data_IF_596157466890
#
_entry.id   IF_596157466890
#
_cell.length_a   1.000
_cell.length_b   1.000
_cell.length_c   1.000
_cell.angle_alpha   90.00
_cell.angle_beta   90.00
_cell.angle_gamma   90.00
#
_symmetry.space_group_name_H-M   'P 1'
#
loop_
_entity.id
_entity.type
_entity.pdbx_description
1 polymer ?
#
# COMPACT_ATOMS: atom_id res chain seq x y z
N UNK A 1 -11.45 -1.40 -40.00
CA UNK A 1 -12.99 -1.85 -40.42
C UNK A 1 -14.00 -1.54 -39.43
N UNK A 2 -15.16 -1.06 -39.83
CA UNK A 2 -16.34 -0.64 -39.11
C UNK A 2 -16.86 -2.03 -38.73
N UNK A 3 -17.53 -1.66 -37.48
CA UNK A 3 -18.30 -2.90 -36.88
C UNK A 3 -20.17 -2.69 -36.97
N UNK A 4 -20.74 -3.32 -37.02
CA UNK A 4 -22.05 -3.78 -36.91
C UNK A 4 -22.32 -2.76 -35.25
N UNK A 5 -23.16 -1.74 -35.56
CA UNK A 5 -23.48 -1.01 -34.31
C UNK A 5 -24.88 -1.84 -33.68
N UNK A 6 -25.31 -2.69 -34.27
CA UNK A 6 -26.40 -3.30 -33.67
C UNK A 6 -26.16 -4.16 -32.31
N UNK A 7 -27.03 -3.89 -31.12
CA UNK A 7 -26.77 -4.32 -30.00
C UNK A 7 -28.02 -6.01 -29.44
N UNK A 8 -27.63 -6.85 -29.30
CA UNK A 8 -28.56 -7.67 -29.30
C UNK A 8 -29.57 -7.40 -28.29
N UNK A 9 -30.85 -7.53 -28.60
CA UNK A 9 -31.85 -7.29 -27.36
C UNK A 9 -31.96 -8.07 -26.04
N UNK A 10 -31.24 -9.52 -25.90
CA UNK A 10 -31.06 -10.44 -24.66
C UNK A 10 -29.81 -10.13 -23.75
N UNK A 11 -28.77 -9.64 -24.55
CA UNK A 11 -27.30 -9.14 -24.02
C UNK A 11 -27.14 -7.97 -23.47
N UNK A 12 -27.82 -6.93 -24.62
CA UNK A 12 -26.93 -5.97 -24.59
C UNK A 12 -25.46 -5.85 -24.98
N UNK A 13 -25.27 -6.86 -25.41
CA UNK A 13 -23.76 -7.13 -26.56
C UNK A 13 -24.12 -6.55 -27.77
N UNK A 14 -22.44 -5.61 -27.96
CA UNK A 14 -22.76 -5.43 -29.27
C UNK A 14 -22.58 -6.85 -30.11
N UNK A 15 -23.17 -6.66 -31.92
CA UNK A 15 -23.09 -7.60 -32.74
C UNK A 15 -21.11 -7.68 -33.26
N UNK A 16 -20.98 -8.74 -32.95
CA UNK A 16 -19.64 -9.37 -33.74
C UNK A 16 -18.46 -8.83 -34.80
N UNK A 17 -19.99 -8.64 -35.87
CA UNK A 17 -19.36 -9.08 -37.06
C UNK A 17 -18.89 -7.31 -37.75
N UNK A 18 -18.16 -7.39 -38.90
CA UNK A 18 -17.92 -6.43 -39.80
C UNK A 18 -19.27 -5.60 -40.25
N UNK A 19 -19.22 -4.16 -40.60
CA UNK A 19 -19.95 -3.46 -41.47
C UNK A 19 -18.93 -2.94 -42.92
N UNK A 20 -19.39 -3.67 -44.24
CA UNK A 20 -18.49 -2.82 -45.23
C UNK A 20 -18.90 -2.08 -45.91
N UNK A 21 -19.86 -1.66 -45.82
CA UNK A 21 -20.99 -0.60 -46.52
C UNK A 21 -21.28 0.66 -45.78
N UNK A 22 -22.64 -0.13 -44.83
CA UNK A 22 -23.53 0.68 -43.66
C UNK A 22 -23.07 0.72 -42.43
N UNK A 23 -23.80 0.68 -41.29
CA UNK A 23 -23.40 0.77 -39.67
C UNK A 23 -23.70 -0.28 -39.36
N UNK A 24 -24.30 -1.29 -40.32
CA UNK A 24 -24.92 -2.72 -40.11
C UNK A 24 -24.25 -3.39 -40.55
N UNK A 25 -23.88 -5.20 -40.50
CA UNK A 25 -23.43 -5.94 -40.92
C UNK A 25 -24.95 -6.54 -41.76
N UNK A 26 -24.51 -7.53 -42.62
CA UNK A 26 -25.04 -8.12 -43.68
C UNK A 26 -26.57 -8.71 -42.99
N UNK A 27 -26.09 -9.24 -42.25
CA UNK A 27 -27.36 -10.10 -40.85
C UNK A 27 -28.58 -9.00 -40.25
N UNK A 28 -27.74 -7.76 -40.01
CA UNK A 28 -29.20 -6.56 -39.12
C UNK A 28 -28.97 -5.37 -40.64
N UNK A 29 -28.90 -5.58 -42.23
CA UNK A 29 -29.11 -4.70 -43.07
C UNK A 29 -30.65 -3.67 -42.66
N UNK A 30 -31.13 -4.79 -42.24
CA UNK A 30 -32.85 -4.10 -41.93
C UNK A 30 -32.78 -3.91 -40.58
N UNK A 31 -32.36 -3.75 -39.96
CA UNK A 31 -32.79 -3.39 -38.76
C UNK A 31 -32.20 -1.82 -38.21
N UNK A 32 -32.03 -0.74 -39.62
CA UNK A 32 -31.56 0.45 -39.42
C UNK A 32 -33.01 1.34 -37.95
N UNK A 33 -32.30 1.79 -36.89
CA UNK A 33 -32.80 2.11 -35.68
C UNK A 33 -31.86 3.24 -35.96
N UNK A 34 -32.60 4.80 -35.26
CA UNK A 34 -31.75 5.81 -34.97
C UNK A 34 -31.32 5.72 -33.37
N UNK A 35 -32.19 5.09 -32.45
CA UNK A 35 -31.56 4.68 -31.22
C UNK A 35 -30.24 4.02 -31.31
N UNK A 36 -29.64 2.97 -32.07
CA UNK A 36 -29.00 2.15 -32.21
C UNK A 36 -27.43 3.37 -32.40
N UNK A 37 -27.43 4.30 -33.52
CA UNK A 37 -26.62 5.48 -33.84
C UNK A 37 -26.08 6.49 -32.41
N UNK A 38 -27.60 6.74 -31.72
CA UNK A 38 -27.11 7.77 -30.67
C UNK A 38 -26.10 6.47 -29.27
N UNK A 39 -27.12 5.03 -29.35
CA UNK A 39 -25.91 4.46 -28.01
C UNK A 39 -24.79 4.19 -28.58
N UNK A 40 -24.41 4.32 -29.81
CA UNK A 40 -23.01 3.72 -30.30
C UNK A 40 -22.23 5.16 -30.75
N UNK A 41 -22.67 6.66 -30.87
CA UNK A 41 -22.14 7.68 -30.65
C UNK A 41 -21.65 7.86 -29.15
N UNK A 42 -22.51 7.72 -28.20
CA UNK A 42 -22.55 7.71 -26.85
C UNK A 42 -22.01 7.04 -25.75
N UNK A 43 -21.03 5.70 -26.50
CA UNK A 43 -20.82 4.80 -25.73
C UNK A 43 -20.15 3.98 -26.61
N UNK A 44 -19.76 4.03 -28.00
CA UNK A 44 -19.49 2.79 -28.39
C UNK A 44 -19.84 1.20 -28.57
N UNK A 45 -19.10 0.59 -28.37
CA UNK A 45 -19.06 -0.69 -27.87
C UNK A 45 -18.79 -1.35 -27.12
N UNK A 46 -18.49 -0.36 -25.99
CA UNK A 46 -18.99 -0.60 -24.41
C UNK A 46 -19.66 -1.48 -24.04
N UNK A 47 -19.42 -2.73 -22.72
CA UNK A 47 -20.80 -3.28 -22.60
C UNK A 47 -21.67 -2.59 -21.36
N UNK A 48 -22.88 -2.53 -21.38
CA UNK A 48 -23.91 -2.27 -20.74
C UNK A 48 -23.64 -2.04 -19.34
N UNK A 49 -23.49 -0.70 -18.60
CA UNK A 49 -23.84 -1.15 -17.13
C UNK A 49 -23.89 0.68 -16.74
N UNK A 50 -24.69 0.36 -15.59
CA UNK A 50 -25.22 1.74 -14.94
C UNK A 50 -24.56 3.22 -15.39
N UNK A 51 -23.36 3.15 -15.57
CA UNK A 51 -22.27 4.35 -15.88
C UNK A 51 -22.84 4.17 -17.49
N UNK A 52 -23.03 3.26 -18.15
CA UNK A 52 -22.75 3.76 -19.43
C UNK A 52 -24.42 3.90 -19.60
N UNK A 53 -25.64 3.44 -19.28
CA UNK A 53 -26.82 4.11 -19.62
C UNK A 53 -26.77 5.81 -18.93
N UNK A 54 -25.86 6.45 -17.92
CA UNK A 54 -25.66 7.57 -17.89
C UNK A 54 -24.96 8.24 -18.69
N UNK A 55 -24.07 7.44 -19.06
CA UNK A 55 -23.29 8.00 -19.99
C UNK A 55 -24.33 8.61 -22.00
N UNK A 56 -24.87 7.71 -21.83
CA UNK A 56 -26.00 7.49 -22.90
C UNK A 56 -26.56 9.06 -22.36
N UNK A 57 -27.29 8.79 -21.43
CA UNK A 57 -28.41 9.94 -21.06
C UNK A 57 -27.83 11.22 -21.10
N UNK A 58 -26.58 11.48 -20.81
CA UNK A 58 -25.46 12.58 -21.09
C UNK A 58 -25.47 13.49 -22.32
N UNK A 59 -24.85 12.33 -23.39
CA UNK A 59 -24.77 12.80 -24.54
C UNK A 59 -26.30 13.09 -25.41
N UNK A 60 -27.47 12.50 -25.19
CA UNK A 60 -28.58 12.82 -25.22
C UNK A 60 -28.93 14.36 -24.89
N UNK A 61 -28.97 14.55 -23.86
CA UNK A 61 -28.68 15.86 -23.03
C UNK A 61 -28.19 16.98 -23.49
N UNK A 62 -26.73 16.58 -23.36
CA UNK A 62 -25.86 17.46 -24.46
C UNK A 62 -25.80 17.89 -25.25
N UNK A 63 -26.72 17.55 -26.44
CA UNK A 63 -26.59 16.67 -27.76
C UNK A 63 -27.73 18.42 -28.38
N UNK A 64 -27.45 19.29 -29.56
CA UNK A 64 -28.48 20.67 -29.80
C UNK A 64 -29.22 19.53 -30.21
N UNK A 65 -29.53 19.00 -31.54
CA UNK A 65 -29.72 17.83 -32.18
C UNK A 65 -31.10 17.43 -31.71
N UNK A 66 -30.95 17.24 -31.22
CA UNK A 66 -31.92 16.45 -30.36
C UNK A 66 -32.66 17.14 -29.23
N UNK A 67 -34.31 17.41 -29.81
CA UNK A 67 -35.15 17.84 -29.53
C UNK A 67 -36.47 17.36 -28.24
N UNK A 68 -36.09 15.88 -28.43
CA UNK A 68 -36.85 14.83 -27.74
C UNK A 68 -36.34 14.20 -26.45
N UNK A 69 -35.45 14.95 -26.02
CA UNK A 69 -34.58 14.59 -25.10
C UNK A 69 -34.72 13.15 -24.34
N UNK A 70 -35.88 13.35 -23.90
CA UNK A 70 -36.52 12.65 -22.60
C UNK A 70 -37.19 11.09 -23.00
N UNK A 71 -37.75 11.45 -24.65
CA UNK A 71 -38.19 10.08 -25.35
C UNK A 71 -37.32 9.70 -26.36
N UNK A 72 -36.33 10.16 -26.55
CA UNK A 72 -35.66 9.31 -27.38
C UNK A 72 -34.80 8.38 -26.21
N UNK A 73 -34.51 9.16 -24.38
CA UNK A 73 -33.24 8.36 -23.34
C UNK A 73 -34.33 6.75 -23.25
N UNK A 74 -35.71 7.01 -23.32
CA UNK A 74 -36.54 6.08 -23.30
C UNK A 74 -36.74 5.32 -24.36
N UNK A 75 -36.79 5.40 -25.11
CA UNK A 75 -36.70 4.77 -26.54
C UNK A 75 -35.24 4.00 -26.56
N UNK A 76 -33.97 4.33 -26.24
CA UNK A 76 -33.01 3.72 -26.00
C UNK A 76 -33.03 2.83 -24.87
N UNK A 77 -33.83 3.33 -23.82
CA UNK A 77 -33.88 1.65 -22.65
C UNK A 77 -34.86 0.62 -23.32
N UNK A 78 -35.84 1.36 -23.84
CA UNK A 78 -36.57 0.52 -24.76
C UNK A 78 -35.80 -0.35 -25.44
N UNK A 79 -35.31 -0.19 -26.36
CA UNK A 79 -34.73 -0.87 -27.46
C UNK A 79 -33.75 -1.79 -26.39
N UNK A 80 -32.64 -1.49 -26.02
CA UNK A 80 -31.66 -2.22 -24.85
C UNK A 80 -32.49 -3.09 -24.11
N UNK A 81 -33.75 -3.24 -23.33
CA UNK A 81 -33.93 -3.96 -22.39
C UNK A 81 -35.26 -4.21 -22.87
N UNK A 82 -35.93 -4.01 -24.25
CA UNK A 82 -37.46 -4.89 -24.67
C UNK A 82 -37.28 -6.05 -24.53
N UNK A 83 -36.86 -7.25 -24.34
CA UNK A 83 -36.90 -8.29 -23.54
C UNK A 83 -36.78 -8.69 -22.40
N UNK A 84 -36.09 -8.20 -21.63
CA UNK A 84 -35.55 -8.33 -20.79
C UNK A 84 -35.22 -7.17 -19.35
N UNK A 85 -36.73 -6.63 -18.74
CA UNK A 85 -37.05 -6.31 -17.67
C UNK A 85 -36.37 -6.48 -16.34
N UNK A 86 -35.90 -7.62 -16.35
CA UNK A 86 -35.34 -8.51 -14.70
C UNK A 86 -33.66 -8.05 -14.87
N UNK A 87 -33.35 -7.67 -16.33
CA UNK A 87 -31.67 -7.21 -15.95
C UNK A 87 -31.76 -5.67 -15.54
N UNK A 88 -32.71 -4.71 -16.34
CA UNK A 88 -32.85 -3.13 -15.80
C UNK A 88 -33.28 -3.25 -14.38
N UNK A 89 -33.89 -4.30 -13.66
CA UNK A 89 -33.98 -4.68 -12.54
C UNK A 89 -32.43 -4.49 -11.45
N UNK A 90 -31.86 -5.67 -12.29
CA UNK A 90 -30.65 -6.16 -11.44
C UNK A 90 -29.65 -4.75 -11.98
N UNK A 91 -29.73 -3.88 -12.71
CA UNK A 91 -28.66 -2.80 -12.49
C UNK A 91 -29.34 -1.51 -11.76
N UNK A 92 -30.35 -1.71 -11.36
CA UNK A 92 -30.68 -0.51 -10.66
C UNK A 92 -30.87 -0.73 -9.22
N UNK A 93 -31.06 -1.66 -8.57
CA UNK A 93 -31.28 -2.36 -6.98
C UNK A 93 -32.65 -2.61 -7.06
N UNK A 94 -33.83 -1.91 -8.04
CA UNK A 94 -34.83 -1.98 -7.58
C UNK A 94 -35.64 -3.25 -7.62
N UNK A 95 -35.93 -3.57 -6.47
CA UNK A 95 -36.37 -5.21 -6.14
C UNK A 95 -37.98 -4.58 -6.42
N UNK A 96 -39.44 -5.44 -6.91
CA UNK A 96 -40.40 -5.74 -7.56
C UNK A 96 -40.94 -4.86 -8.11
N UNK A 97 -40.64 -4.72 -9.11
CA UNK A 97 -41.43 -3.52 -10.10
C UNK A 97 -41.59 -4.57 -11.06
N UNK A 98 -43.27 -4.76 -11.76
CA UNK A 98 -43.28 -6.02 -12.51
C UNK A 98 -43.79 -4.65 -14.46
N UNK A 99 -42.93 -3.50 -14.16
CA UNK A 99 -43.74 -2.36 -15.07
C UNK A 99 -42.44 -1.60 -15.46
N UNK A 100 -41.90 -2.31 -17.18
CA UNK A 100 -40.86 -1.65 -17.67
C UNK A 100 -40.61 0.06 -17.58
N UNK A 101 -42.06 0.17 -18.21
CA UNK A 101 -41.80 1.47 -18.18
C UNK A 101 -41.98 2.98 -17.19
N UNK A 102 -42.65 2.01 -15.69
CA UNK A 102 -41.61 2.54 -14.67
C UNK A 102 -40.84 2.36 -14.45
N UNK A 103 -40.14 1.50 -14.54
CA UNK A 103 -38.58 1.33 -14.06
C UNK A 103 -37.67 2.77 -15.24
N UNK A 104 -38.03 2.49 -16.24
CA UNK A 104 -37.24 3.63 -17.33
C UNK A 104 -37.75 4.83 -17.01
N UNK A 105 -38.92 5.37 -16.19
CA UNK A 105 -39.25 6.80 -15.67
C UNK A 105 -38.53 7.05 -14.59
N UNK A 106 -38.04 6.15 -13.20
CA UNK A 106 -37.26 5.83 -12.52
C UNK A 106 -35.81 6.30 -12.80
N UNK A 107 -34.99 6.10 -13.93
CA UNK A 107 -33.90 5.53 -14.25
C UNK A 107 -33.69 7.10 -14.83
N UNK A 108 -34.55 7.30 -15.68
CA UNK A 108 -34.85 8.82 -16.20
C UNK A 108 -34.59 9.50 -14.85
N UNK A 109 -35.54 9.73 -14.30
CA UNK A 109 -35.26 11.11 -12.93
C UNK A 109 -33.97 10.85 -12.17
N UNK A 110 -33.67 9.88 -12.01
CA UNK A 110 -32.20 9.27 -11.67
C UNK A 110 -31.20 10.04 -12.18
N UNK A 111 -31.05 9.23 -13.40
CA UNK A 111 -29.67 10.15 -14.43
C UNK A 111 -30.31 11.98 -14.29
N UNK A 112 -31.22 12.46 -14.71
CA UNK A 112 -31.66 13.53 -14.33
C UNK A 112 -30.96 14.39 -13.04
N UNK A 113 -31.43 13.76 -12.51
CA UNK A 113 -31.02 14.62 -11.15
C UNK A 113 -29.52 14.08 -11.26
N UNK A 114 -28.52 13.07 -11.39
CA UNK A 114 -26.70 12.95 -11.82
C UNK A 114 -26.37 14.35 -12.62
N UNK A 115 -27.52 14.39 -13.54
CA UNK A 115 -26.60 15.26 -14.64
C UNK A 115 -27.06 16.99 -13.90
N UNK A 116 -28.54 17.06 -13.36
CA UNK A 116 -27.90 18.44 -12.96
C UNK A 116 -27.38 18.86 -11.70
N UNK A 117 -26.90 17.85 -11.08
CA UNK A 117 -25.92 17.78 -10.05
C UNK A 117 -24.52 18.04 -11.01
N UNK A 118 -24.04 17.41 -11.63
CA UNK A 118 -23.00 17.38 -12.61
C UNK A 118 -23.08 18.95 -13.30
N UNK A 119 -24.03 19.49 -13.92
CA UNK A 119 -23.92 20.61 -14.68
C UNK A 119 -23.89 21.60 -13.95
N UNK A 120 -24.62 21.29 -12.27
CA UNK A 120 -24.29 23.09 -11.11
C UNK A 120 -23.63 22.85 -10.76
N UNK A 121 -22.49 23.67 -10.63
CA UNK A 121 -21.16 23.74 -9.73
C UNK A 121 -21.33 23.97 -8.26
N UNK A 122 -22.76 24.80 -7.79
CA UNK A 122 -23.19 25.00 -6.50
C UNK A 122 -23.70 23.38 -5.94
N UNK A 123 -24.56 22.78 -6.59
CA UNK A 123 -24.99 20.99 -6.35
C UNK A 123 -23.59 20.40 -5.79
N UNK A 124 -22.16 20.71 -6.62
CA UNK A 124 -21.09 19.67 -6.69
C UNK A 124 -20.35 20.43 -5.08
N UNK A 125 -20.38 21.92 -5.04
CA UNK A 125 -19.83 22.36 -3.76
C UNK A 125 -21.13 21.74 -2.67
N UNK A 126 -22.17 21.75 -2.22
CA UNK A 126 -23.26 21.07 -1.45
C UNK A 126 -22.75 19.49 -1.20
N UNK A 127 -22.36 19.13 -2.53
CA UNK A 127 -22.25 17.37 -2.15
C UNK A 127 -20.53 17.11 -1.52
N UNK A 128 -19.51 17.89 -2.31
CA UNK A 128 -18.40 18.08 -1.63
C UNK A 128 -18.29 18.15 -0.24
N UNK A 129 -18.84 19.28 0.66
CA UNK A 129 -19.35 19.71 1.86
C UNK A 129 -20.43 18.60 2.71
N UNK A 130 -21.05 17.60 1.95
CA UNK A 130 -21.78 16.94 2.85
C UNK A 130 -20.88 15.46 3.25
N UNK A 131 -19.75 15.53 1.48
CA UNK A 131 -18.79 14.44 1.85
C UNK A 131 -17.43 14.73 2.90
N UNK A 132 -17.21 15.84 2.88
CA UNK A 132 -16.58 15.92 3.64
C UNK A 132 -17.04 15.63 5.33
N UNK A 133 -18.22 15.97 5.78
CA UNK A 133 -18.84 16.15 6.86
C UNK A 133 -18.91 14.77 7.52
N UNK A 134 -19.60 13.55 6.61
CA UNK A 134 -19.65 11.99 6.94
C UNK A 134 -18.18 12.31 7.13
N UNK A 135 -16.74 12.52 6.07
CA UNK A 135 -15.48 11.81 6.16
C UNK A 135 -14.92 12.27 7.48
N UNK A 136 -14.91 13.46 7.86
CA UNK A 136 -14.79 13.99 9.21
C UNK A 136 -15.56 13.31 10.42
N UNK A 137 -16.71 12.74 10.05
CA UNK A 137 -17.36 12.03 11.09
C UNK A 137 -16.72 10.97 10.97
N UNK A 138 -16.30 9.91 10.44
CA UNK A 138 -15.60 8.71 10.60
C UNK A 138 -13.97 8.71 11.37
N UNK A 139 -13.51 9.78 10.81
CA UNK A 139 -12.12 10.19 11.14
C UNK A 139 -11.91 11.30 12.39
N UNK A 140 -13.01 11.77 13.12
CA UNK A 140 -13.08 12.71 14.07
C UNK A 140 -12.21 11.72 15.21
N UNK A 141 -12.18 10.56 15.56
CA UNK A 141 -11.82 10.33 16.78
C UNK A 141 -10.46 9.85 16.45
N UNK A 142 -9.99 9.95 15.46
CA UNK A 142 -8.43 9.57 14.93
C UNK A 142 -7.57 10.69 14.82
N UNK A 143 -8.17 12.32 14.98
CA UNK A 143 -8.03 13.39 15.25
C UNK A 143 -7.02 13.67 16.83
N UNK A 144 -5.93 14.10 16.65
CA UNK A 144 -5.35 14.41 17.85
C UNK A 144 -6.18 15.53 18.55
N UNK A 145 -6.08 15.31 19.81
CA UNK A 145 -6.77 16.08 21.19
C UNK A 145 -5.71 16.32 22.44
N UNK A 146 -5.09 17.18 22.67
CA UNK A 146 -4.59 17.60 23.76
C UNK A 146 -4.90 16.98 24.86
N UNK A 147 -5.94 16.75 25.23
CA UNK A 147 -6.92 15.93 26.28
C UNK A 147 -7.26 14.35 26.44
N UNK A 148 -6.57 13.94 25.36
CA UNK A 148 -6.55 12.78 25.42
C UNK A 148 -4.67 12.01 25.76
N UNK A 149 -4.93 11.40 26.67
CA UNK A 149 -3.35 10.42 27.20
C UNK A 149 -3.11 10.12 26.11
N UNK A 150 -1.83 10.14 25.48
CA UNK A 150 -0.95 9.27 24.56
C UNK A 150 0.07 8.21 25.62
N UNK A 151 -0.05 6.99 24.66
CA UNK A 151 1.19 6.18 25.15
C UNK A 151 2.60 6.49 24.98
N UNK A 152 2.66 7.24 23.76
CA UNK A 152 3.93 7.37 23.35
C UNK A 152 4.41 9.14 23.21
N UNK A 153 5.79 9.56 22.78
CA UNK A 153 5.80 10.99 23.24
C UNK A 153 6.29 11.43 21.93
N UNK A 154 6.74 10.34 21.07
CA UNK A 154 8.07 10.06 19.91
C UNK A 154 7.26 9.33 18.63
N UNK A 155 7.10 9.56 17.74
CA UNK A 155 6.64 8.57 16.44
C UNK A 155 7.84 7.44 16.25
N UNK A 156 7.21 6.50 16.20
CA UNK A 156 8.28 4.63 16.05
C UNK A 156 8.81 5.23 14.59
N UNK A 157 8.52 5.79 13.76
CA UNK A 157 9.26 5.86 12.56
C UNK A 157 10.33 6.71 12.12
N UNK A 158 9.69 7.64 12.51
CA UNK A 158 10.75 8.95 12.52
C UNK A 158 11.55 9.70 13.76
N UNK A 159 10.53 9.82 15.30
CA UNK A 159 11.91 9.45 16.47
C UNK A 159 11.60 10.98 16.32
N UNK A 160 10.18 11.45 15.73
CA UNK A 160 10.15 12.81 16.11
C UNK A 160 9.32 13.11 17.51
N UNK A 161 9.43 14.06 17.69
CA UNK A 161 8.50 14.10 19.47
C UNK A 161 7.34 14.92 19.05
N UNK A 162 6.39 14.18 19.83
CA UNK A 162 4.62 14.71 19.11
C UNK A 162 4.74 16.20 19.50
N UNK A 163 5.49 17.21 20.16
CA UNK A 163 5.51 18.71 20.21
C UNK A 163 5.90 19.07 19.09
N UNK A 164 6.72 18.46 18.62
CA UNK A 164 7.44 19.50 17.17
C UNK A 164 6.46 19.18 15.74
N UNK A 165 5.55 17.89 16.11
CA UNK A 165 4.97 17.83 14.67
C UNK A 165 3.48 18.60 14.42
N UNK A 166 3.39 18.92 13.23
CA UNK A 166 1.92 19.40 12.68
C UNK A 166 0.85 18.17 13.43
N UNK A 167 0.22 19.09 14.00
CA UNK A 167 -1.11 18.23 14.71
C UNK A 167 -2.19 17.30 13.52
N UNK A 168 -1.71 17.93 12.27
CA UNK A 168 -2.87 17.49 11.44
C UNK A 168 -2.24 16.34 10.73
N UNK A 169 -1.17 16.17 10.83
CA UNK A 169 -0.59 15.04 10.51
C UNK A 169 -0.82 13.55 11.33
N UNK A 170 -0.87 13.98 12.64
CA UNK A 170 -1.01 12.85 13.79
C UNK A 170 -2.54 12.00 13.71
N UNK A 171 -2.00 10.78 13.05
CA UNK A 171 -3.21 10.08 13.36
C UNK A 171 -3.11 8.87 14.61
N UNK A 172 -4.43 9.00 15.63
CA UNK A 172 -4.34 8.63 16.80
C UNK A 172 -5.04 7.25 16.77
N UNK A 173 -4.49 6.24 16.74
CA UNK A 173 -5.32 4.95 17.07
C UNK A 173 -5.08 4.22 18.45
N UNK A 174 -6.58 4.18 19.00
CA UNK A 174 -6.44 3.58 20.28
C UNK A 174 -6.57 1.90 19.74
N UNK A 175 -6.07 1.28 20.52
CA UNK A 175 -6.06 0.14 21.26
C UNK A 175 -5.97 -0.60 22.24
N UNK A 176 -6.90 -1.56 22.47
CA UNK A 176 -7.08 -1.97 24.06
C UNK A 176 -7.25 -0.73 25.63
N UNK A 177 -7.77 0.24 25.06
CA UNK A 177 -8.11 1.80 25.69
C UNK A 177 -6.59 2.23 26.00
N UNK A 178 -6.02 1.83 24.94
CA UNK A 178 -4.36 2.69 24.65
C UNK A 178 -4.13 3.51 23.80
N UNK A 179 -4.11 4.69 24.13
CA UNK A 179 -3.85 5.83 22.64
C UNK A 179 -2.01 5.69 21.89
N UNK A 180 -2.43 5.77 20.93
CA UNK A 180 -1.14 5.65 20.08
C UNK A 180 -1.30 6.86 19.29
N UNK A 181 -0.15 7.32 19.01
CA UNK A 181 -0.06 8.82 17.87
C UNK A 181 1.01 8.03 16.36
N UNK A 182 0.53 8.15 15.82
CA UNK A 182 1.90 8.15 14.26
C UNK A 182 1.51 9.18 13.68
N UNK A 183 2.55 9.61 12.72
CA UNK A 183 2.87 10.23 11.70
C UNK A 183 1.84 9.22 10.81
N UNK A 184 0.17 10.05 10.12
CA UNK A 184 -0.27 9.09 9.38
C UNK A 184 0.20 8.65 7.87
N UNK A 185 1.46 9.11 7.19
CA UNK A 185 1.47 8.67 6.05
C UNK A 185 2.93 7.75 6.34
N UNK A 186 3.46 8.26 7.57
CA UNK A 186 4.54 6.95 7.61
C UNK A 186 3.78 5.79 8.29
N UNK A 187 2.83 5.90 9.06
CA UNK A 187 2.05 4.79 9.59
C UNK A 187 1.71 4.05 8.02
N UNK A 188 1.19 5.11 7.48
CA UNK A 188 0.40 4.00 5.92
C UNK A 188 1.29 3.74 4.88
N UNK A 189 2.53 4.36 5.08
CA UNK A 189 3.58 3.62 4.31
C UNK A 189 3.92 2.25 4.87
N UNK A 190 4.02 2.16 6.24
CA UNK A 190 4.75 0.81 7.27
C UNK A 190 3.77 -0.05 6.81
N UNK A 191 2.30 0.14 6.48
CA UNK A 191 1.41 -0.83 6.17
C UNK A 191 1.61 -1.62 5.12
N UNK A 192 2.11 -0.73 3.75
CA UNK A 192 2.06 -1.06 2.76
C UNK A 192 3.54 -1.86 2.28
N UNK A 193 4.00 -1.71 3.24
CA UNK A 193 5.56 -2.26 2.78
C UNK A 193 5.83 -3.27 3.75
N UNK A 194 5.75 -3.29 5.20
CA UNK A 194 5.82 -4.29 6.14
C UNK A 194 4.52 -5.32 7.14
N UNK A 195 3.38 -4.61 6.17
CA UNK A 195 2.27 -5.40 6.54
C UNK A 195 1.36 -4.26 7.83
N UNK A 196 -0.40 -4.87 7.89
CA UNK A 196 -0.47 -4.21 8.68
C UNK A 196 -1.12 -4.36 10.39
N UNK A 197 -0.09 -4.74 10.78
CA UNK A 197 0.58 -4.53 12.28
C UNK A 197 0.84 -3.34 13.47
N UNK A 198 0.60 -2.95 14.51
CA UNK A 198 0.84 -1.87 15.72
C UNK A 198 2.40 -1.73 15.70
N UNK A 199 3.15 -1.03 15.50
CA UNK A 199 4.62 -0.69 15.48
C UNK A 199 5.07 -1.09 17.24
N UNK A 200 3.98 -0.98 17.85
CA UNK A 200 4.37 -1.05 19.62
C UNK A 200 3.55 -2.42 20.20
N UNK A 201 2.83 -2.99 19.91
CA UNK A 201 1.87 -4.07 20.46
C UNK A 201 1.92 -5.53 19.41
N UNK A 202 2.50 -5.03 17.83
CA UNK A 202 2.46 -6.72 17.31
C UNK A 202 0.70 -6.97 16.96
N UNK A 203 0.22 -6.28 17.47
CA UNK A 203 -1.45 -6.67 17.15
C UNK A 203 -1.37 -6.01 15.56
N UNK A 204 -2.73 -7.06 14.70
CA UNK A 204 -3.09 -6.47 13.59
C UNK A 204 -4.07 -5.44 14.03
N UNK A 205 -3.76 -4.32 12.86
CA UNK A 205 -4.58 -3.65 12.60
C UNK A 205 -5.80 -3.85 11.80
N UNK A 206 -7.31 -3.14 12.57
CA UNK A 206 -8.00 -4.22 11.52
C UNK A 206 -8.61 -3.00 10.12
N UNK A 207 -9.03 -3.81 9.06
CA UNK A 207 -9.12 -2.83 8.02
C UNK A 207 -9.66 -1.79 8.28
N UNK A 208 -11.02 -1.47 9.03
CA UNK A 208 -11.49 -0.50 9.40
C UNK A 208 -11.00 0.78 9.81
N UNK A 209 -9.90 0.53 10.60
CA UNK A 209 -8.49 1.47 11.17
C UNK A 209 -7.94 2.04 9.83
N UNK A 210 -7.20 1.04 8.74
CA UNK A 210 -6.66 1.60 7.54
C UNK A 210 -7.34 2.01 6.57
N UNK A 211 -8.52 1.82 6.31
CA UNK A 211 -9.93 2.12 5.78
C UNK A 211 -9.79 4.25 6.29
N UNK A 212 -9.88 4.11 7.72
CA UNK A 212 -9.90 5.71 8.40
C UNK A 212 -9.03 6.26 7.93
N UNK A 213 -7.68 5.94 7.63
CA UNK A 213 -6.07 6.44 7.45
C UNK A 213 -6.47 6.86 6.18
N UNK A 214 -6.42 5.69 4.98
CA UNK A 214 -6.85 6.45 4.14
C UNK A 214 -7.50 7.98 4.11
N UNK A 215 -8.70 7.67 4.63
CA UNK A 215 -10.22 8.81 4.42
C UNK A 215 -9.08 10.15 5.31
N UNK A 216 -8.49 9.74 6.07
CA UNK A 216 -7.48 10.94 7.52
C UNK A 216 -6.47 12.20 6.58
N UNK A 217 -5.75 10.72 5.75
CA UNK A 217 -4.91 11.33 4.54
C UNK A 217 -5.36 12.04 3.20
N UNK A 218 -6.24 11.68 2.84
CA UNK A 218 -7.18 12.22 2.00
C UNK A 218 -7.93 14.08 2.14
N UNK A 219 -8.88 13.48 3.42
CA UNK A 219 -8.99 14.74 4.38
C UNK A 219 -8.25 16.22 4.53
N UNK A 220 -7.60 15.40 5.02
CA UNK A 220 -6.14 16.47 5.18
C UNK A 220 -5.41 16.94 4.38
N UNK A 221 -5.18 16.30 3.06
CA UNK A 221 -4.29 16.53 1.76
C UNK A 221 -3.22 16.27 2.11
N UNK A 222 -2.75 15.42 3.13
CA UNK A 222 -1.21 14.84 3.41
C UNK A 222 -0.71 14.42 2.31
N UNK A 223 0.60 14.62 2.10
CA UNK A 223 1.68 13.61 0.90
C UNK A 223 1.32 12.61 1.15
N UNK A 224 1.09 11.50 0.66
CA UNK A 224 1.81 10.16 0.97
C UNK A 224 3.19 10.18 0.63
N UNK A 225 3.68 9.28 1.67
CA UNK A 225 4.88 9.21 1.43
C UNK A 225 5.48 7.93 -0.31
N UNK A 226 5.69 8.30 -1.21
CA UNK A 226 5.88 8.03 -2.58
C UNK A 226 7.44 7.62 -2.44
N UNK A 227 8.16 6.52 -2.40
CA UNK A 227 9.32 6.07 -2.70
C UNK A 227 9.20 5.78 -4.48
N UNK A 228 10.01 6.99 -4.61
CA UNK A 228 10.15 6.68 -6.43
C UNK A 228 11.00 5.66 -6.66
N UNK A 229 11.87 5.54 -5.59
CA UNK A 229 13.40 4.01 -6.06
C UNK A 229 13.18 3.45 -4.16
N UNK A 230 13.17 2.18 -3.90
CA UNK A 230 13.20 1.49 -2.43
C UNK A 230 14.71 1.71 -1.59
N UNK A 231 15.81 2.47 -2.03
CA UNK A 231 17.00 2.58 -1.39
C UNK A 231 16.93 4.13 -1.24
N UNK A 232 16.24 5.12 -1.52
CA UNK A 232 15.94 6.89 -1.68
C UNK A 232 15.62 6.66 -0.21
N UNK A 233 16.24 7.26 0.71
CA UNK A 233 16.68 8.00 1.78
C UNK A 233 16.25 9.34 2.11
N UNK A 234 15.75 10.29 3.00
CA UNK A 234 16.26 11.19 2.92
C UNK A 234 17.16 11.72 4.74
N UNK A 235 17.05 10.60 5.03
CA UNK A 235 18.18 10.82 6.07
C UNK A 235 18.35 9.45 6.54
N UNK A 236 19.44 9.28 7.92
CA UNK A 236 20.56 7.90 7.86
C UNK A 236 19.27 7.11 9.00
N UNK A 237 18.46 8.00 9.60
CA UNK A 237 17.31 7.52 10.72
C UNK A 237 16.38 6.86 9.51
N UNK A 238 15.43 7.69 8.37
CA UNK A 238 15.11 6.77 7.93
C UNK A 238 15.24 5.55 7.20
N UNK A 239 16.46 5.13 6.91
CA UNK A 239 17.70 3.98 6.36
C UNK A 239 17.24 3.48 7.48
N UNK A 240 17.82 3.43 8.29
CA UNK A 240 17.74 2.53 9.67
C UNK A 240 16.18 1.77 10.56
N UNK A 241 15.07 2.74 10.24
CA UNK A 241 14.17 2.43 10.36
C UNK A 241 13.80 1.61 9.13
N UNK A 242 13.64 1.73 8.30
CA UNK A 242 13.59 0.20 7.03
C UNK A 242 14.49 -0.57 6.95
N UNK A 243 15.56 -0.69 7.85
CA UNK A 243 16.70 -1.87 8.25
C UNK A 243 15.91 -2.66 9.20
N UNK A 244 15.18 -1.98 10.44
CA UNK A 244 14.85 -2.51 12.06
C UNK A 244 13.39 -3.14 11.66
N UNK A 245 12.55 -2.42 10.74
CA UNK A 245 11.54 -3.23 10.28
C UNK A 245 11.73 -4.51 9.21
N UNK A 246 12.58 -4.57 8.92
CA UNK A 246 12.63 -5.42 7.72
C UNK A 246 13.44 -6.99 8.54
N UNK A 247 14.69 -6.71 9.71
CA UNK A 247 14.78 -7.36 10.40
C UNK A 247 13.77 -8.13 12.12
N UNK A 248 12.80 -6.92 11.87
CA UNK A 248 11.67 -7.44 12.50
C UNK A 248 10.96 -8.83 12.26
N UNK A 249 10.82 -7.96 10.63
CA UNK A 249 9.86 -8.77 9.89
C UNK A 249 9.91 -10.50 9.46
N UNK A 250 11.91 -11.00 10.14
CA UNK A 250 12.30 -12.02 9.94
C UNK A 250 12.19 -12.80 11.09
N UNK A 251 11.97 -11.83 12.58
CA UNK A 251 11.74 -12.31 13.40
C UNK A 251 12.59 -11.96 14.77
N UNK A 252 13.73 -11.30 14.36
CA UNK A 252 14.80 -10.72 15.10
C UNK A 252 14.21 -9.30 15.67
N UNK A 253 14.03 -9.49 16.91
CA UNK A 253 13.69 -8.18 17.76
C UNK A 253 15.03 -6.62 17.65
N UNK A 254 14.38 -5.89 17.10
CA UNK A 254 15.73 -4.91 16.70
C UNK A 254 15.19 -3.23 16.71
N UNK A 255 16.15 -2.11 17.41
CA UNK A 255 15.60 -1.00 17.31
C UNK A 255 15.84 -0.07 16.72
N UNK A 256 15.54 0.91 15.70
CA UNK A 256 16.43 1.81 15.01
C UNK A 256 17.78 2.55 16.04
N UNK A 257 17.67 3.21 17.02
CA UNK A 257 18.41 3.38 18.23
C UNK A 257 19.92 3.03 17.91
N UNK A 258 19.63 1.43 17.74
CA UNK A 258 20.82 1.19 18.51
C UNK A 258 22.09 0.69 16.99
N UNK A 259 21.31 1.18 15.52
CA UNK A 259 21.91 1.42 14.51
C UNK A 259 22.74 3.15 14.07
N UNK A 260 21.73 3.53 14.93
CA UNK A 260 22.09 5.09 14.96
C UNK A 260 23.36 5.58 15.90
N UNK A 261 23.85 4.71 16.54
CA UNK A 261 25.03 4.89 17.47
C UNK A 261 26.37 4.41 17.08
N UNK A 262 26.38 3.40 15.54
CA UNK A 262 27.11 3.26 15.15
C UNK A 262 28.01 3.78 14.61
N UNK A 263 29.43 3.34 14.66
CA UNK A 263 30.67 4.11 13.74
C UNK A 263 30.99 3.96 12.90
N UNK A 264 31.38 4.51 12.00
CA UNK A 264 31.65 3.96 10.11
C UNK A 264 33.30 2.97 10.41
N UNK A 265 33.58 2.97 11.52
CA UNK A 265 34.92 1.96 11.92
C UNK A 265 34.05 0.68 12.10
N UNK A 266 32.61 0.60 13.37
CA UNK A 266 32.15 -0.03 13.88
C UNK A 266 31.47 -0.97 12.36
N UNK A 267 30.75 -0.14 11.48
CA UNK A 267 30.42 -0.80 10.34
C UNK A 267 31.42 -1.80 9.46
N UNK A 268 32.14 -1.20 9.49
CA UNK A 268 33.29 -1.86 8.21
C UNK A 268 33.79 -3.34 9.20
N UNK A 269 33.71 -2.94 10.32
CA UNK A 269 34.31 -4.21 10.92
C UNK A 269 33.31 -5.32 10.75
N UNK A 270 31.93 -5.20 11.04
CA UNK A 270 30.91 -5.86 11.32
C UNK A 270 30.65 -6.32 9.82
N UNK A 271 30.72 -6.00 8.77
CA UNK A 271 31.14 -6.26 7.63
C UNK A 271 32.17 -7.50 7.33
N UNK A 272 33.63 -7.23 7.81
CA UNK A 272 34.22 -7.82 7.60
C UNK A 272 33.74 -8.75 8.53
N UNK A 273 33.84 -9.28 9.59
CA UNK A 273 33.24 -10.17 10.64
C UNK A 273 32.32 -11.24 9.99
N UNK A 274 31.10 -10.43 9.44
CA UNK A 274 30.08 -10.95 8.43
C UNK A 274 30.77 -11.80 7.07
N UNK A 275 31.35 -11.74 6.76
CA UNK A 275 32.02 -11.80 5.64
C UNK A 275 32.71 -13.13 6.16
N UNK A 276 33.87 -13.31 7.44
CA UNK A 276 34.16 -14.01 7.66
C UNK A 276 33.77 -15.22 8.13
N UNK A 277 32.30 -14.92 9.29
CA UNK A 277 31.74 -16.24 9.70
C UNK A 277 30.80 -16.86 8.59
N UNK A 278 30.60 -16.53 7.55
CA UNK A 278 29.84 -16.50 6.31
C UNK A 278 30.44 -17.16 5.15
N UNK A 279 32.07 -17.41 5.11
CA UNK A 279 33.09 -17.58 4.05
C UNK A 279 32.11 -19.00 3.31
N UNK A 280 31.54 -20.06 4.28
CA UNK A 280 31.36 -21.37 3.54
C UNK A 280 30.02 -21.04 2.87
N UNK A 281 29.47 -20.19 2.82
CA UNK A 281 28.16 -19.75 2.13
C UNK A 281 28.33 -18.76 0.66
N UNK A 282 28.76 -19.45 -0.17
CA UNK A 282 28.86 -18.91 -1.57
C UNK A 282 27.89 -17.78 -1.79
N UNK A 283 26.63 -17.74 -1.11
CA UNK A 283 25.55 -16.50 -1.56
C UNK A 283 25.94 -15.23 -0.58
N UNK A 284 26.82 -15.38 0.15
CA UNK A 284 27.66 -14.60 0.76
C UNK A 284 28.58 -13.97 0.15
N UNK A 285 29.44 -14.05 -0.61
CA UNK A 285 30.08 -12.85 -1.26
C UNK A 285 29.13 -11.68 -2.04
N UNK A 286 27.87 -12.16 -2.27
CA UNK A 286 26.78 -11.24 -2.90
C UNK A 286 26.64 -9.79 -2.14
N UNK A 287 26.64 -9.87 -1.29
CA UNK A 287 26.09 -8.86 -0.10
C UNK A 287 27.58 -7.89 0.28
N UNK A 288 27.09 -7.08 0.89
CA UNK A 288 28.27 -5.95 1.08
C UNK A 288 29.44 -5.21 0.11
N UNK A 289 29.17 -5.44 -0.88
CA UNK A 289 30.09 -5.38 -2.23
C UNK A 289 30.56 -3.87 -2.45
N UNK A 290 29.33 -3.23 -2.98
CA UNK A 290 29.72 -1.67 -3.10
C UNK A 290 29.39 -1.07 -2.02
N UNK A 291 30.23 -0.88 -1.14
CA UNK A 291 30.59 0.00 -0.11
C UNK A 291 31.23 1.36 -0.64
N UNK A 292 30.77 2.91 -0.54
CA UNK A 292 31.44 4.18 -0.12
C UNK A 292 31.50 4.82 1.09
N UNK A 293 32.83 4.96 1.40
CA UNK A 293 32.71 5.82 2.88
C UNK A 293 32.19 7.25 2.71
N UNK A 294 32.02 7.84 1.83
CA UNK A 294 30.53 8.39 1.72
C UNK A 294 29.49 8.91 1.79
N UNK A 295 29.03 7.45 1.68
CA UNK A 295 27.53 6.71 2.06
C UNK A 295 27.70 5.50 2.58
N UNK A 296 28.75 5.45 3.58
CA UNK A 296 28.82 4.41 4.27
C UNK A 296 27.39 3.97 4.71
N UNK A 297 26.67 4.50 5.87
CA UNK A 297 25.44 4.22 6.29
C UNK A 297 24.59 4.17 5.30
N UNK A 298 23.79 4.61 4.66
CA UNK A 298 22.90 4.42 3.34
C UNK A 298 23.20 3.15 2.37
N UNK A 299 25.07 3.01 2.16
CA UNK A 299 25.35 1.82 1.53
C UNK A 299 25.06 0.52 2.61
N UNK A 300 25.33 0.42 3.90
CA UNK A 300 24.87 -0.53 4.50
C UNK A 300 23.67 -0.74 5.14
N UNK A 301 23.09 0.10 5.31
CA UNK A 301 21.51 0.12 5.29
C UNK A 301 20.74 -0.49 3.93
N UNK A 302 21.33 -0.53 2.93
CA UNK A 302 21.03 -0.97 1.32
C UNK A 302 20.89 -2.63 1.27
N UNK A 303 22.55 -3.00 1.82
CA UNK A 303 22.67 -4.07 2.11
C UNK A 303 22.42 -4.78 2.77
N UNK A 304 22.08 -4.43 3.74
CA UNK A 304 21.15 -5.49 5.40
C UNK A 304 19.52 -5.72 4.59
N UNK A 305 18.46 -4.46 3.90
CA UNK A 305 17.63 -4.97 3.56
C UNK A 305 17.93 -5.55 2.56
N UNK A 306 18.44 -5.39 1.30
CA UNK A 306 18.77 -6.72 0.91
C UNK A 306 19.42 -8.16 1.42
N UNK A 307 19.82 -8.16 2.25
CA UNK A 307 20.35 -9.82 3.43
C UNK A 307 18.82 -10.08 3.87
N UNK A 308 18.06 -9.32 4.24
CA UNK A 308 17.04 -9.36 4.97
C UNK A 308 15.77 -9.66 4.16
N UNK A 309 15.41 -9.38 2.76
CA UNK A 309 14.19 -9.20 2.05
C UNK A 309 13.60 -10.88 2.12
N UNK A 310 14.78 -11.70 1.65
CA UNK A 310 14.61 -13.50 1.54
C UNK A 310 15.08 -14.09 2.40
N UNK A 311 15.01 -13.06 3.86
CA UNK A 311 15.48 -13.39 5.00
C UNK A 311 15.27 -15.32 5.64
N UNK A 312 13.81 -15.70 4.97
CA UNK A 312 13.61 -16.86 5.07
C UNK A 312 14.15 -17.77 4.24
N UNK A 313 14.60 -17.92 2.86
CA UNK A 313 15.50 -18.84 2.58
C UNK A 313 16.83 -18.56 2.71
N UNK A 314 17.49 -17.44 3.49
CA UNK A 314 18.58 -17.10 3.79
C UNK A 314 19.08 -16.82 5.44
N UNK A 315 18.10 -17.90 5.96
CA UNK A 315 18.05 -17.35 7.43
C UNK A 315 19.14 -17.43 8.33
N UNK A 316 20.32 -18.29 7.77
CA UNK A 316 21.50 -18.63 8.35
C UNK A 316 22.38 -17.62 8.40
N UNK A 317 22.08 -17.00 6.64
CA UNK A 317 22.87 -15.40 6.87
C UNK A 317 23.03 -14.38 7.21
N UNK A 318 21.26 -14.24 7.86
CA UNK A 318 20.75 -13.07 8.72
C UNK A 318 21.40 -13.66 10.27
N UNK A 319 21.40 -14.79 10.32
CA UNK A 319 21.65 -15.14 11.94
C UNK A 319 23.43 -14.75 11.81
N UNK A 320 23.98 -14.94 10.95
CA UNK A 320 25.62 -14.71 10.61
C UNK A 320 25.59 -13.08 11.53
N UNK A 321 25.12 -12.16 10.37
CA UNK A 321 25.03 -10.95 10.61
C UNK A 321 24.34 -10.30 11.90
N UNK A 322 23.41 -10.58 12.12
CA UNK A 322 22.80 -10.59 13.59
C UNK A 322 23.89 -10.82 14.66
N UNK A 323 24.85 -12.10 14.79
CA UNK A 323 26.08 -12.01 15.50
C UNK A 323 27.33 -11.23 15.18
N UNK A 324 27.32 -10.78 14.00
CA UNK A 324 28.29 -9.90 13.48
C UNK A 324 28.15 -8.82 13.82
N UNK A 325 26.94 -8.13 14.09
CA UNK A 325 26.98 -6.76 15.01
C UNK A 325 26.68 -6.31 15.86
N UNK A 326 25.99 -7.73 16.81
CA UNK A 326 26.19 -7.72 18.13
C UNK A 326 27.71 -7.76 19.00
N UNK A 327 28.59 -8.19 18.11
CA UNK A 327 30.01 -8.44 19.07
C UNK A 327 30.68 -6.96 18.65
N UNK A 328 29.69 -5.98 18.11
CA UNK A 328 30.26 -4.27 18.25
C UNK A 328 29.54 -3.18 18.73
N UNK A 329 28.21 -3.86 19.19
CA UNK A 329 27.06 -2.97 19.73
C UNK A 329 26.17 -4.31 20.99
N UNK A 330 26.77 -3.72 22.01
CA UNK A 330 25.98 -4.21 23.23
C UNK A 330 24.40 -3.94 22.99
N UNK A 331 23.67 -2.93 22.66
CA UNK A 331 22.14 -3.24 22.12
C UNK A 331 21.85 -4.19 21.83
N UNK A 332 22.62 -4.62 20.65
CA UNK A 332 22.56 -5.89 19.70
C UNK A 332 22.94 -6.88 20.56
N UNK A 333 23.91 -7.27 21.33
CA UNK A 333 24.43 -8.23 22.03
C UNK A 333 23.72 -8.57 23.08
N UNK A 334 22.52 -7.75 24.17
CA UNK A 334 21.70 -8.17 25.13
C UNK A 334 20.41 -8.43 24.49
N UNK A 335 20.17 -8.22 23.61
CA UNK A 335 18.62 -8.95 22.89
C UNK A 335 19.26 -9.76 21.91
N UNK A 336 19.79 -10.23 21.77
CA UNK A 336 20.18 -11.76 20.98
C UNK A 336 19.09 -12.65 21.40
N UNK A 337 18.38 -13.53 20.69
CA UNK A 337 17.21 -14.75 21.29
C UNK A 337 18.24 -15.58 21.65
N UNK A 338 18.36 -16.36 22.63
CA UNK A 338 18.97 -17.21 23.40
C UNK A 338 19.39 -18.67 22.42
N UNK A 339 18.60 -18.69 21.81
CA UNK A 339 18.82 -19.88 20.83
C UNK A 339 19.62 -19.29 19.58
N UNK A 340 19.83 -18.65 19.27
CA UNK A 340 20.92 -17.91 18.48
C UNK A 340 22.88 -17.99 19.62
N UNK A 341 22.59 -17.57 20.40
CA UNK A 341 23.73 -17.46 21.30
C UNK A 341 24.53 -19.24 21.28
N UNK A 342 24.20 -20.76 21.19
CA UNK A 342 23.94 -21.76 21.15
C UNK A 342 24.34 -22.45 19.79
N UNK A 343 24.17 -20.98 18.69
CA UNK A 343 24.82 -21.97 17.30
C UNK A 343 26.21 -21.46 17.13
N UNK A 344 27.08 -22.63 16.93
CA UNK A 344 28.33 -22.82 16.55
C UNK A 344 28.99 -22.12 15.43
N UNK A 345 29.22 -20.70 15.91
CA UNK A 345 29.84 -20.02 14.56
C UNK A 345 31.45 -20.71 14.04
N UNK A 346 31.45 -21.37 13.20
CA UNK A 346 32.09 -22.21 12.40
C UNK A 346 33.83 -21.38 12.80
N UNK A 347 34.51 -22.53 13.13
CA UNK A 347 36.11 -22.39 14.38
C UNK A 347 36.85 -21.69 13.07
N UNK A 348 37.27 -20.51 14.03
CA UNK A 348 38.12 -19.24 13.24
C UNK A 348 39.07 -20.11 13.42
N UNK A 349 40.11 -19.76 12.62
CA UNK A 349 41.32 -20.54 12.60
C UNK A 349 42.00 -19.89 13.59
N UNK A 350 42.74 -20.18 14.52
CA UNK A 350 43.62 -19.55 15.62
C UNK A 350 45.14 -19.34 14.77
N UNK A 351 45.12 -17.72 14.75
CA UNK A 351 46.62 -17.72 14.73
C UNK A 351 47.18 -17.74 15.79
N UNK A 352 48.52 -18.56 16.41
CA UNK A 352 49.22 -18.57 17.20
C UNK A 352 48.51 -18.83 18.39
N UNK A 353 49.15 -19.46 18.62
CA UNK A 353 49.31 -20.23 20.43
C UNK A 353 49.32 -19.51 21.28
N UNK A 354 47.97 -19.30 21.94
CA UNK A 354 48.43 -19.84 23.74
C UNK A 354 47.31 -21.01 24.29
N UNK A 355 48.29 -21.47 25.01
CA UNK A 355 47.50 -22.60 25.61
C UNK A 355 46.62 -22.66 26.54
N UNK A 356 45.03 -22.61 26.70
CA UNK A 356 44.47 -22.47 27.28
C UNK A 356 43.34 -23.91 27.74
N UNK A 357 43.72 -23.83 29.20
CA UNK A 357 43.36 -25.25 29.65
C UNK A 357 42.11 -25.68 29.29
N UNK A 358 41.81 -27.39 28.88
CA UNK A 358 40.01 -28.22 28.15
C UNK A 358 39.48 -27.77 29.06
N UNK A 359 39.39 -27.08 30.16
CA UNK A 359 37.89 -27.43 31.28
C UNK A 359 37.11 -26.18 31.08
N UNK A 360 37.16 -25.15 30.29
CA UNK A 360 36.54 -23.74 30.29
C UNK A 360 35.99 -23.57 28.83
N UNK A 361 34.46 -24.46 28.62
CA UNK A 361 33.75 -24.45 27.68
C UNK A 361 33.31 -22.46 27.50
N UNK A 362 34.21 -21.59 27.01
CA UNK A 362 33.95 -20.33 26.69
C UNK A 362 32.68 -20.82 25.35
N UNK A 363 31.81 -20.15 25.15
CA UNK A 363 30.91 -19.62 24.21
C UNK A 363 31.73 -18.76 22.90
N UNK A 364 31.39 -19.66 22.03
CA UNK A 364 31.99 -18.79 20.73
C UNK A 364 32.03 -17.69 20.42
N UNK A 365 30.71 -16.80 20.83
CA UNK A 365 30.63 -15.24 21.34
C UNK A 365 31.63 -14.76 21.87
N UNK A 366 32.17 -15.65 23.07
CA UNK A 366 33.54 -15.32 24.84
C UNK A 366 34.35 -15.69 24.12
N UNK A 367 34.94 -15.78 22.86
CA UNK A 367 36.00 -15.80 22.38
C UNK A 367 36.22 -15.30 21.24
N UNK A 368 35.14 -14.50 20.61
CA UNK A 368 35.24 -13.71 19.56
C UNK A 368 35.47 -12.28 20.19
N UNK A 369 34.83 -11.92 21.49
CA UNK A 369 34.51 -10.82 22.57
C UNK A 369 35.98 -10.65 22.93
N UNK A 370 36.23 -11.77 23.61
CA UNK A 370 37.85 -11.66 24.11
C UNK A 370 38.72 -11.45 22.73
N UNK A 371 38.88 -12.19 21.74
CA UNK A 371 39.74 -11.49 20.29
C UNK A 371 39.34 -10.43 20.15
N UNK A 372 38.52 -9.46 20.22
CA UNK A 372 38.05 -8.08 19.83
C UNK A 372 38.91 -6.90 20.99
N UNK A 373 38.75 -7.89 22.29
CA UNK A 373 39.37 -6.79 23.26
C UNK A 373 40.75 -6.81 22.90
N UNK A 374 41.70 -7.82 22.55
CA UNK A 374 42.45 -7.97 22.36
C UNK A 374 42.96 -7.55 21.33
N UNK A 375 42.55 -7.12 20.37
CA UNK A 375 42.92 -6.44 18.85
C UNK A 375 42.51 -4.63 19.00
N UNK A 376 41.94 -4.35 19.92
CA UNK A 376 42.04 -2.44 19.67
C UNK A 376 42.69 -2.07 21.35
N UNK A 377 43.49 -2.85 21.48
CA UNK A 377 45.30 -1.88 21.91
C UNK A 377 46.00 -1.96 20.92
#
# INVERSE_FOLDING_TARGET
>A
MNFCIYRRNNSCKPCCFTSKYNYYCAIHSNNYNIVYDIINKAIGRNDINSFEIYNIFKYIYNSDDIYTKEFIFKACLKTLFSTCGSILSHFTNLKNINNLNNIIDKIHKLNMNTYMIEKDEMNLNKIKIINNFFNYKNIKKHVYDPNITLNNTEDPFTMDNINDLDKKKLFIYTENNTNYFFIATELKYFIDTNGKWNPYTKQEIPDNIVKNLNIYIEYFKLNPHKKINRFEWNSTHQAFTDVSQIIEKIGFYNDTRWFLKLTSTQIKNIIKTFKVVSRNNEEAAEYFINLTDNNIFYDFAREIIRLFENGNERFMLCCNFIKSIALYSDDFYNNIPDWMADIETPNIITVNQFQLNPATIFNSMEILYFINIMNNE
#
